data_IF_180578362616
#
_entry.id   IF_180578362616
#
_cell.length_a   1.000
_cell.length_b   1.000
_cell.length_c   1.000
_cell.angle_alpha   90.00
_cell.angle_beta   90.00
_cell.angle_gamma   90.00
#
_symmetry.space_group_name_H-M   'P 1'
#
loop_
_entity.id
_entity.type
_entity.pdbx_description
1 polymer ?
#
# COMPACT_ATOMS: atom_id res chain seq x y z
N UNK A 1 -13.32 -2.00 -5.43
CA UNK A 1 -12.07 -1.86 -5.44
C UNK A 1 -11.98 0.02 -4.83
N UNK A 2 -12.74 0.45 -5.75
CA UNK A 2 -12.74 2.13 -5.12
C UNK A 2 -13.80 2.11 -3.59
N UNK A 3 -14.42 1.37 -3.40
CA UNK A 3 -15.22 1.64 -1.76
C UNK A 3 -14.68 0.77 -1.05
N UNK A 4 -13.72 0.10 -0.87
CA UNK A 4 -12.67 -0.60 0.24
C UNK A 4 -11.41 0.45 -0.39
N UNK A 5 -11.82 1.56 -0.76
CA UNK A 5 -9.89 2.69 -0.73
C UNK A 5 -8.86 2.01 -1.41
N UNK A 6 -9.01 1.20 -1.78
CA UNK A 6 -8.04 0.31 -2.37
C UNK A 6 -6.83 1.03 -3.44
N UNK A 7 -7.90 1.70 -4.64
CA UNK A 7 -7.25 2.84 -5.66
C UNK A 7 -6.20 3.35 -5.12
N UNK A 8 -6.55 3.93 -3.63
CA UNK A 8 -5.52 4.99 -3.15
C UNK A 8 -4.18 4.65 -2.95
N UNK A 9 -3.82 3.29 -2.23
CA UNK A 9 -2.86 3.04 -2.77
C UNK A 9 -1.86 2.48 -3.60
N UNK A 10 -2.59 1.33 -4.10
CA UNK A 10 -2.29 0.05 -4.85
C UNK A 10 -2.60 0.77 -6.47
N UNK A 11 -1.72 0.58 -7.26
CA UNK A 11 -2.23 0.62 -8.80
C UNK A 11 -3.18 -0.89 -9.61
N UNK A 12 -3.64 -0.35 -10.04
CA UNK A 12 -4.45 -1.22 -10.89
C UNK A 12 -4.73 -0.94 -12.68
N UNK A 13 -4.76 -1.46 -13.22
CA UNK A 13 -4.83 -1.71 -14.75
C UNK A 13 -3.95 0.00 -14.93
N UNK A 14 -3.00 0.25 -14.78
CA UNK A 14 -2.39 1.57 -14.38
C UNK A 14 -2.65 2.96 -13.32
N UNK A 15 -4.16 2.81 -12.99
CA UNK A 15 -4.77 3.23 -12.50
C UNK A 15 -4.57 3.66 -10.76
N UNK A 16 -4.38 4.32 -9.78
CA UNK A 16 -4.31 4.30 -8.37
C UNK A 16 -2.91 4.74 -7.62
N UNK A 17 -2.83 4.80 -6.82
CA UNK A 17 -1.94 5.28 -5.97
C UNK A 17 -0.45 4.87 -6.39
N UNK A 18 0.77 5.03 -5.22
CA UNK A 18 2.20 4.56 -5.82
C UNK A 18 2.85 4.06 -4.68
N UNK A 19 1.75 4.28 -3.16
CA UNK A 19 2.14 3.44 -1.67
C UNK A 19 2.18 1.91 -1.73
N UNK A 20 1.09 1.35 -2.27
CA UNK A 20 1.36 -0.11 -2.78
C UNK A 20 1.57 -0.42 -3.82
N UNK A 21 2.08 -1.81 -3.85
CA UNK A 21 2.54 -2.57 -5.13
C UNK A 21 1.11 -2.50 -6.31
N UNK A 22 1.38 -2.55 -7.55
CA UNK A 22 0.45 -2.97 -8.58
C UNK A 22 0.27 -4.19 -8.45
N UNK A 23 -1.52 -4.43 -8.18
CA UNK A 23 -1.76 -5.49 -7.87
C UNK A 23 -2.83 -6.01 -9.04
N UNK A 24 -2.75 -5.44 -10.38
CA UNK A 24 -3.10 -5.84 -11.67
C UNK A 24 -3.32 -7.55 -11.70
N UNK A 25 -2.11 -7.98 -11.63
CA UNK A 25 -1.80 -9.25 -11.71
C UNK A 25 -1.34 -10.10 -11.13
N UNK A 26 -2.25 -9.73 -9.61
CA UNK A 26 -1.75 -10.29 -8.58
C UNK A 26 -2.09 -12.24 -8.68
N UNK A 27 -3.04 -11.96 -9.05
CA UNK A 27 -3.59 -13.91 -9.28
C UNK A 27 -2.93 -14.74 -9.84
N UNK A 28 -2.29 -14.34 -10.42
CA UNK A 28 -0.66 -15.15 -11.02
C UNK A 28 0.47 -15.53 -9.66
N UNK A 29 0.06 -14.80 -8.49
CA UNK A 29 1.31 -14.81 -7.98
C UNK A 29 0.24 -15.57 -6.67
N UNK A 30 -0.74 -15.07 -5.68
CA UNK A 30 -1.35 -15.13 -4.59
C UNK A 30 -2.90 -15.87 -4.96
N UNK A 31 -3.19 -16.82 -4.10
CA UNK A 31 -4.40 -17.68 -4.04
C UNK A 31 -5.23 -16.31 -3.68
N UNK A 32 -6.79 -16.68 -3.11
CA UNK A 32 -7.78 -15.67 -2.98
C UNK A 32 -7.48 -15.52 -1.50
N UNK A 33 -7.43 -16.85 -0.61
CA UNK A 33 -7.46 -17.05 0.87
C UNK A 33 -6.12 -16.27 1.07
N UNK A 34 -4.73 -16.47 0.67
CA UNK A 34 -3.55 -15.67 0.84
C UNK A 34 -4.25 -14.05 0.59
N UNK A 35 -4.48 -13.65 -0.53
CA UNK A 35 -4.76 -12.11 -0.54
C UNK A 35 -5.85 -11.58 0.68
N UNK A 36 -6.62 -12.94 0.71
CA UNK A 36 -7.78 -12.18 1.77
C UNK A 36 -7.31 -11.76 3.40
N UNK A 37 -6.22 -12.87 3.22
CA UNK A 37 -5.32 -12.70 5.05
C UNK A 37 -4.44 -11.56 4.69
N UNK A 38 -4.10 -11.18 3.89
CA UNK A 38 -3.42 -9.91 3.99
C UNK A 38 -3.74 -8.81 3.99
N UNK A 39 -5.03 -8.63 3.14
CA UNK A 39 -6.11 -7.68 3.56
C UNK A 39 -6.40 -7.46 4.93
N UNK A 40 -6.65 -9.20 5.62
CA UNK A 40 -7.27 -8.75 6.80
C UNK A 40 -6.35 -8.83 8.19
N UNK A 41 -4.83 -8.95 7.85
CA UNK A 41 -3.72 -8.31 8.29
C UNK A 41 -2.35 -7.82 7.59
N UNK A 42 -2.41 -6.95 7.47
CA UNK A 42 -1.39 -5.70 6.10
C UNK A 42 -0.43 -6.09 6.66
N UNK A 43 0.00 -6.17 8.25
CA UNK A 43 1.22 -6.25 8.40
C UNK A 43 1.59 -7.66 8.81
N UNK A 44 0.95 -8.86 8.65
CA UNK A 44 1.59 -10.38 8.35
C UNK A 44 3.00 -10.65 7.64
N UNK A 45 3.04 -9.57 6.35
CA UNK A 45 4.06 -9.79 6.14
C UNK A 45 4.23 -8.23 4.77
N UNK A 46 5.18 -7.88 5.18
CA UNK A 46 5.92 -6.20 4.55
C UNK A 46 6.91 -6.49 3.55
N UNK A 47 6.68 -6.15 2.23
CA UNK A 47 7.75 -6.42 1.37
C UNK A 47 8.56 -5.27 1.38
N UNK A 48 10.14 -5.44 1.93
CA UNK A 48 11.46 -4.44 1.76
C UNK A 48 11.36 -3.00 0.71
N UNK A 49 10.98 -3.33 -0.40
CA UNK A 49 10.45 -2.22 -1.44
C UNK A 49 9.00 -1.00 -1.07
N UNK A 50 8.15 -1.72 0.51
CA UNK A 50 7.02 -1.43 0.37
C UNK A 50 6.83 -0.71 2.39
N UNK A 51 7.72 -1.01 2.22
CA UNK A 51 8.08 -0.75 4.32
C UNK A 51 7.69 0.61 4.80
N UNK A 52 7.55 0.45 5.35
CA UNK A 52 6.80 1.81 6.14
C UNK A 52 7.78 2.07 6.99
N UNK A 53 8.49 3.69 7.03
CA UNK A 53 9.47 3.83 7.79
C UNK A 53 9.69 4.85 8.51
N UNK A 54 9.91 5.23 9.78
CA UNK A 54 9.95 6.25 10.79
C UNK A 54 10.92 7.21 10.40
N UNK A 55 11.18 8.38 10.15
CA UNK A 55 12.11 9.29 10.37
C UNK A 55 12.20 10.11 11.51
N UNK A 56 12.72 10.29 12.76
CA UNK A 56 13.14 11.64 13.75
C UNK A 56 14.32 12.28 13.15
N UNK A 57 13.86 13.85 12.69
CA UNK A 57 14.81 14.54 12.47
C UNK A 57 14.85 15.27 13.72
N UNK A 58 15.94 16.21 13.28
CA UNK A 58 16.99 16.59 14.19
C UNK A 58 16.04 17.48 15.30
N UNK A 59 15.34 18.23 14.52
CA UNK A 59 13.90 19.03 15.09
C UNK A 59 13.11 18.16 16.12
N UNK A 60 13.47 16.97 16.70
CA UNK A 60 12.36 15.74 17.12
C UNK A 60 11.27 16.09 16.41
N UNK A 61 10.99 15.90 14.82
CA UNK A 61 9.59 15.85 14.12
C UNK A 61 9.42 14.24 14.02
N UNK A 62 9.05 13.34 14.04
CA UNK A 62 8.01 12.16 13.67
C UNK A 62 7.06 12.06 12.34
N UNK A 63 8.21 11.93 11.40
CA UNK A 63 7.64 11.32 9.99
C UNK A 63 7.75 9.85 9.64
N UNK A 64 6.40 9.20 9.04
CA UNK A 64 6.23 8.07 8.57
C UNK A 64 5.86 8.10 6.95
N UNK A 65 5.97 7.27 6.65
CA UNK A 65 6.03 7.00 5.33
C UNK A 65 6.98 6.01 4.48
N UNK A 66 6.61 5.80 3.42
CA UNK A 66 7.19 5.15 2.21
C UNK A 66 8.23 5.98 1.39
N UNK A 67 10.03 5.54 1.66
CA UNK A 67 10.76 6.22 1.65
C UNK A 67 10.69 5.65 -0.09
N UNK A 68 10.69 6.30 -1.07
CA UNK A 68 10.69 6.33 -2.70
C UNK A 68 11.99 6.60 -3.39
N UNK A 69 12.87 7.06 -2.98
CA UNK A 69 14.19 7.34 -3.49
C UNK A 69 15.27 7.85 -1.82
N UNK A 70 16.46 7.35 -1.89
CA UNK A 70 17.24 7.58 -1.18
C UNK A 70 18.95 8.48 -1.93
N UNK A 71 19.58 9.52 -1.49
CA UNK A 71 20.66 10.19 -1.81
C UNK A 71 21.34 9.77 -0.77
N UNK A 72 22.69 10.69 -0.98
CA UNK A 72 23.76 10.99 -0.05
C UNK A 72 23.11 12.03 0.79
N UNK A 73 22.67 13.12 -0.07
CA UNK A 73 21.82 14.37 0.57
C UNK A 73 20.09 14.60 1.17
N UNK A 74 19.58 13.35 0.08
CA UNK A 74 18.50 13.57 0.35
C UNK A 74 17.45 12.36 0.57
N UNK A 75 16.89 11.88 1.47
CA UNK A 75 15.30 10.96 1.41
C UNK A 75 14.10 11.61 1.16
N UNK A 76 13.62 11.37 -0.01
CA UNK A 76 12.18 11.12 -0.29
C UNK A 76 11.20 10.18 -0.10
N UNK A 77 10.51 10.75 0.90
CA UNK A 77 9.48 10.14 1.81
C UNK A 77 8.04 10.47 1.17
N UNK A 78 6.91 9.39 0.76
CA UNK A 78 5.89 9.24 0.46
C UNK A 78 5.11 9.11 2.17
N UNK A 79 3.96 10.27 2.17
CA UNK A 79 3.44 10.21 3.35
C UNK A 79 1.82 9.97 3.74
N UNK A 80 1.49 10.58 2.80
CA UNK A 80 -0.57 10.20 2.31
C UNK A 80 -0.61 9.19 1.26
N UNK A 81 -1.49 8.38 1.86
CA UNK A 81 -1.89 7.36 0.72
C UNK A 81 -3.03 8.47 -0.28
N UNK A 82 -3.47 9.11 0.18
CA UNK A 82 -4.96 10.21 -0.02
C UNK A 82 -4.65 11.45 -1.07
N UNK A 83 -2.91 11.74 -0.86
CA UNK A 83 -1.99 12.60 -1.32
C UNK A 83 -1.09 12.16 -2.09
N UNK A 84 -1.01 11.45 -2.94
CA UNK A 84 -0.01 11.19 -3.98
C UNK A 84 1.33 12.24 -4.42
N UNK A 85 0.97 13.47 -4.29
CA UNK A 85 1.56 14.52 -4.19
C UNK A 85 2.24 14.87 -2.94
N UNK A 86 2.29 14.39 -1.99
CA UNK A 86 2.64 14.46 -0.56
C UNK A 86 3.83 13.80 -0.45
N UNK A 87 4.72 14.20 -0.77
CA UNK A 87 6.45 14.01 -1.19
C UNK A 87 7.00 14.66 -0.44
N UNK A 88 7.65 14.78 0.92
CA UNK A 88 8.88 14.89 1.51
C UNK A 88 10.15 14.92 0.74
N UNK A 89 10.62 15.84 0.72
CA UNK A 89 12.54 16.03 0.55
C UNK A 89 13.04 16.57 1.95
N UNK A 90 13.57 14.98 2.61
CA UNK A 90 14.43 15.38 4.03
C UNK A 90 15.74 15.44 3.87
N UNK A 91 15.90 16.33 4.11
CA UNK A 91 17.72 16.44 3.85
C UNK A 91 18.32 15.41 4.88
N UNK A 92 19.35 14.40 4.41
CA UNK A 92 19.85 13.50 5.11
C UNK A 92 20.52 14.32 6.28
N UNK A 93 21.21 15.12 6.66
CA UNK A 93 22.03 15.91 7.80
C UNK A 93 20.65 16.69 8.93
N UNK A 94 19.49 16.54 8.17
CA UNK A 94 18.32 16.75 9.25
C UNK A 94 17.56 15.38 9.87
N UNK A 95 18.13 13.86 9.90
CA UNK A 95 17.68 12.91 10.05
C UNK A 95 18.67 12.72 11.45
N UNK A 96 17.55 12.52 12.51
CA UNK A 96 18.80 11.95 13.70
C UNK A 96 18.87 10.33 13.74
N UNK A 97 17.42 9.75 13.29
CA UNK A 97 17.27 8.23 12.81
C UNK A 97 16.49 7.99 12.08
N UNK A 98 16.48 6.33 11.74
CA UNK A 98 15.57 6.26 10.28
C UNK A 98 15.19 5.09 10.75
N UNK A 99 14.20 4.69 10.90
CA UNK A 99 13.72 3.39 11.71
C UNK A 99 12.60 2.44 10.42
N UNK A 100 12.96 1.40 10.25
CA UNK A 100 11.64 0.56 9.58
C UNK A 100 10.25 0.18 10.70
N UNK A 101 9.34 0.53 10.27
CA UNK A 101 8.54 0.00 11.05
C UNK A 101 8.05 -1.19 10.89
N UNK A 102 7.23 -2.11 11.34
CA UNK A 102 6.68 -3.50 11.02
C UNK A 102 5.25 -3.57 11.04
N UNK A 103 4.70 -2.26 11.18
CA UNK A 103 3.09 -1.62 10.57
C UNK A 103 3.01 -1.02 9.18
N UNK A 104 1.88 -2.07 8.89
CA UNK A 104 2.00 -1.77 6.89
C UNK A 104 1.38 -0.24 6.86
N UNK A 105 1.60 0.80 5.92
CA UNK A 105 0.81 1.31 5.54
C UNK A 105 -0.57 1.40 5.42
N UNK A 106 -1.03 0.36 4.68
CA UNK A 106 -2.45 -0.25 4.37
C UNK A 106 -3.31 -0.45 5.78
N UNK A 107 -3.87 0.07 5.91
CA UNK A 107 -4.92 0.31 6.73
C UNK A 107 -5.49 -0.82 7.72
N UNK A 108 -5.59 -1.65 8.66
CA UNK A 108 -6.27 -2.47 8.79
C UNK A 108 -8.16 -2.31 8.81
N UNK A 109 -9.09 -3.25 9.30
CA UNK A 109 -10.52 -2.62 8.96
C UNK A 109 -10.94 -2.52 7.60
N UNK A 110 -10.58 -2.49 6.23
CA UNK A 110 -10.72 -1.75 5.51
C UNK A 110 -11.81 -2.35 4.66
N UNK A 111 -12.22 -3.77 5.18
CA UNK A 111 -13.50 -4.62 4.85
C UNK A 111 -14.49 -4.31 5.87
N UNK A 112 -14.56 -3.68 6.89
CA UNK A 112 -15.80 -3.61 7.97
C UNK A 112 -16.67 -3.14 7.38
N UNK A 113 -16.15 -2.47 6.83
CA UNK A 113 -17.95 -1.25 5.91
C UNK A 113 -18.29 -2.56 5.04
N UNK A 114 -17.72 -3.45 4.67
CA UNK A 114 -18.24 -3.97 3.49
C UNK A 114 -19.60 -5.12 3.60
N UNK A 115 -20.24 -5.38 2.92
CA UNK A 115 -20.89 -6.85 3.02
C UNK A 115 -19.94 -8.18 2.50
N UNK A 116 -20.20 -9.53 3.07
CA UNK A 116 -19.57 -10.25 2.48
C UNK A 116 -19.61 -10.74 1.12
N UNK A 117 -20.75 -9.98 0.32
CA UNK A 117 -20.73 -10.16 -1.02
C UNK A 117 -20.50 -9.07 -1.96
N UNK A 118 -19.68 -7.43 -1.26
CA UNK A 118 -18.81 -7.24 -2.00
C UNK A 118 -17.67 -7.02 -1.47
N UNK A 119 -17.27 -8.32 -0.55
CA UNK A 119 -15.99 -8.90 -0.61
C UNK A 119 -15.55 -9.82 -1.38
N UNK A 120 -16.57 -10.33 -1.68
CA UNK A 120 -16.25 -11.02 -2.46
C UNK A 120 -15.96 -10.59 -4.08
N UNK A 121 -16.66 -9.68 -4.28
CA UNK A 121 -16.94 -8.79 -5.67
C UNK A 121 -15.31 -8.36 -5.78
N UNK A 122 -14.64 -7.70 -4.93
CA UNK A 122 -13.53 -7.31 -4.40
C UNK A 122 -12.76 -7.89 -4.70
N UNK A 123 -12.50 -9.60 -4.53
CA UNK A 123 -11.55 -10.47 -4.35
C UNK A 123 -12.14 -10.65 -6.18
N UNK A 124 -13.16 -11.46 -7.08
CA UNK A 124 -13.64 -11.43 -8.06
C UNK A 124 -12.53 -10.24 -9.00
N UNK A 125 -13.07 -8.96 -8.76
CA UNK A 125 -12.34 -8.13 -9.44
C UNK A 125 -10.78 -8.34 -9.36
N UNK A 126 -9.89 -8.74 -8.81
CA UNK A 126 -8.73 -8.11 -8.89
C UNK A 126 -8.02 -9.59 -8.86
N UNK A 127 -8.74 -11.01 -8.77
CA UNK A 127 -9.09 -11.84 -9.50
C UNK A 127 -8.85 -11.66 -11.15
N UNK A 128 -9.34 -11.39 -11.58
CA UNK A 128 -9.78 -11.21 -13.29
C UNK A 128 -8.67 -10.14 -13.53
N UNK A 129 -8.29 -9.47 -12.79
CA UNK A 129 -7.58 -8.20 -13.52
C UNK A 129 -8.31 -6.94 -14.06
N UNK A 130 -9.61 -7.19 -13.61
CA UNK A 130 -10.35 -6.65 -14.32
C UNK A 130 -11.10 -6.74 -15.73
N UNK A 131 -11.13 -8.01 -16.27
CA UNK A 131 -11.64 -8.38 -17.22
C UNK A 131 -13.30 -9.07 -16.97
N UNK A 132 -13.89 -8.60 -17.70
CA UNK A 132 -15.40 -8.97 -17.14
C UNK A 132 -15.94 -10.36 -17.79
N UNK A 133 -15.06 -10.83 -18.70
CA UNK A 133 -15.43 -12.33 -19.08
C UNK A 133 -14.52 -13.27 -18.74
N UNK A 134 -13.81 -13.01 -17.41
CA UNK A 134 -13.34 -13.95 -16.92
C UNK A 134 -14.03 -14.90 -15.94
N UNK A 135 -13.50 -16.41 -15.76
CA UNK A 135 -14.36 -17.62 -15.47
C UNK A 135 -14.59 -17.31 -14.01
N UNK A 136 -13.92 -16.05 -13.34
CA UNK A 136 -14.73 -16.13 -11.88
C UNK A 136 -16.24 -15.33 -11.73
N UNK A 137 -16.52 -14.42 -12.68
CA UNK A 137 -17.93 -14.10 -13.03
C UNK A 137 -18.77 -15.12 -13.81
N UNK A 138 -18.39 -16.62 -14.04
CA UNK A 138 -19.43 -17.79 -14.30
C UNK A 138 -19.92 -18.30 -13.52
#
# INVERSE_FOLDING_TARGET
FRNAACIQCHRFANRGGILGPDITGSAKRYSMAVMLREIIDPSIQVSDQFENHVIITDEGKLLEGRILSESDDTVTLAVDPRQPESILQIPTVSIEAKKVSRTSLMPKGLLNTLTREEILDLLAYILSAGDSEHDVFK
#
